data_IF_858582439754
#
_entry.id   IF_858582439754
#
_cell.length_a   1.000
_cell.length_b   1.000
_cell.length_c   1.000
_cell.angle_alpha   90.00
_cell.angle_beta   90.00
_cell.angle_gamma   90.00
#
_symmetry.space_group_name_H-M   'P 1'
#
loop_
_entity.id
_entity.type
_entity.pdbx_description
1 polymer ?
#
# COMPACT_ATOMS: atom_id res chain seq x y z
N UNK A 1 9.35 62.77 31.27
CA UNK A 1 10.84 63.26 31.93
C UNK A 1 11.87 62.63 31.25
N UNK A 2 12.72 63.21 30.71
CA UNK A 2 14.00 63.83 30.37
C UNK A 2 15.14 62.83 29.88
N UNK A 3 15.22 62.43 28.76
CA UNK A 3 16.69 63.13 28.30
C UNK A 3 17.78 62.19 27.98
N UNK A 4 18.12 62.27 26.97
CA UNK A 4 19.23 62.80 26.01
C UNK A 4 20.79 62.02 26.11
N UNK A 5 21.32 61.91 25.62
CA UNK A 5 22.44 62.33 24.77
C UNK A 5 23.50 61.09 24.17
N UNK A 6 23.23 60.93 23.20
CA UNK A 6 24.51 60.81 21.77
C UNK A 6 25.91 60.91 22.84
N UNK A 7 26.87 60.05 21.72
CA UNK A 7 28.12 60.20 21.82
C UNK A 7 29.12 59.40 20.40
N UNK A 8 28.72 59.78 19.55
CA UNK A 8 29.88 59.55 18.23
C UNK A 8 31.23 59.63 18.48
N UNK A 9 32.18 58.41 18.27
CA UNK A 9 33.28 58.32 17.80
C UNK A 9 33.65 57.52 16.52
N UNK A 10 34.21 58.24 15.72
CA UNK A 10 34.71 57.92 14.71
C UNK A 10 36.54 57.14 14.92
N UNK A 11 36.71 55.89 14.61
CA UNK A 11 38.14 55.74 14.39
C UNK A 11 38.41 55.11 13.19
N UNK A 12 38.72 56.06 12.00
CA UNK A 12 39.55 55.25 10.86
C UNK A 12 40.77 54.77 11.40
N UNK A 13 41.00 53.46 11.09
CA UNK A 13 42.19 52.93 10.41
C UNK A 13 42.26 51.88 9.41
N UNK A 14 43.02 52.80 8.48
CA UNK A 14 44.39 52.31 7.62
C UNK A 14 44.05 51.12 7.44
N UNK A 15 44.19 51.13 5.90
CA UNK A 15 44.40 50.58 4.47
C UNK A 15 45.76 49.79 5.16
N UNK A 16 45.98 48.72 4.44
CA UNK A 16 47.11 47.71 4.05
C UNK A 16 46.86 46.57 3.54
N UNK A 17 47.02 46.87 1.91
CA UNK A 17 46.72 46.30 0.51
C UNK A 17 47.63 44.87 0.96
N UNK A 18 47.17 43.77 0.85
CA UNK A 18 47.52 42.81 1.03
C UNK A 18 47.49 41.98 -0.52
N UNK A 19 48.58 41.81 -1.60
CA UNK A 19 47.99 41.18 -2.84
C UNK A 19 47.92 39.58 -2.38
N UNK A 20 46.94 38.63 -2.44
CA UNK A 20 46.89 37.49 -2.85
C UNK A 20 46.28 37.07 -3.93
N UNK A 21 47.58 36.52 -4.41
CA UNK A 21 47.84 35.75 -5.95
C UNK A 21 46.24 34.94 -6.23
N UNK A 22 45.88 35.34 -6.97
CA UNK A 22 44.21 34.50 -7.68
C UNK A 22 44.98 33.42 -8.38
N UNK A 23 45.09 32.34 -7.69
CA UNK A 23 45.14 31.19 -8.26
C UNK A 23 43.54 30.42 -8.91
N UNK A 24 43.50 30.51 -10.41
CA UNK A 24 42.09 29.76 -10.80
C UNK A 24 41.64 28.64 -10.42
N UNK A 25 40.53 28.54 -9.15
CA UNK A 25 40.45 26.68 -8.85
C UNK A 25 39.66 26.36 -10.08
N UNK A 26 40.26 25.60 -10.49
CA UNK A 26 39.61 24.87 -12.60
C UNK A 26 38.44 23.99 -11.02
N UNK A 27 36.81 24.76 -11.09
CA UNK A 27 36.06 24.14 -10.75
C UNK A 27 36.26 22.78 -11.99
N UNK A 28 36.08 21.56 -11.82
CA UNK A 28 36.25 20.33 -12.32
C UNK A 28 34.79 19.72 -11.83
N UNK A 29 33.87 20.54 -12.61
CA UNK A 29 32.30 20.50 -12.95
C UNK A 29 32.50 18.51 -13.27
N UNK A 30 32.67 17.53 -12.02
CA UNK A 30 32.02 16.72 -12.76
C UNK A 30 30.88 16.18 -13.07
N UNK A 31 30.64 16.02 -14.32
CA UNK A 31 29.02 15.49 -14.67
C UNK A 31 28.86 14.62 -14.02
N UNK A 32 27.82 14.71 -12.81
CA UNK A 32 27.46 13.15 -12.22
C UNK A 32 26.17 12.86 -13.24
N UNK A 33 26.31 11.67 -13.98
CA UNK A 33 26.11 11.03 -14.94
C UNK A 33 24.70 10.51 -14.02
N UNK A 34 23.46 11.08 -14.24
CA UNK A 34 22.44 10.33 -14.13
C UNK A 34 22.51 9.24 -14.78
N UNK A 35 22.99 8.07 -14.58
CA UNK A 35 22.54 6.87 -14.93
C UNK A 35 21.14 6.60 -14.80
N UNK A 36 20.34 7.42 -15.52
CA UNK A 36 19.07 6.32 -15.56
C UNK A 36 19.00 5.22 -15.37
N UNK A 37 18.84 4.72 -13.78
CA UNK A 37 18.78 3.19 -13.53
C UNK A 37 17.71 2.33 -14.48
N UNK A 38 18.10 2.32 -15.56
CA UNK A 38 16.80 1.51 -16.48
C UNK A 38 16.62 0.71 -15.34
N UNK A 39 15.10 0.97 -14.95
CA UNK A 39 14.31 0.15 -13.65
C UNK A 39 14.53 -1.64 -14.60
N UNK A 40 14.62 -2.56 -14.18
CA UNK A 40 14.38 -3.63 -14.52
C UNK A 40 12.64 -3.61 -15.03
N UNK A 41 12.52 -3.72 -16.38
CA UNK A 41 11.38 -3.85 -17.10
C UNK A 41 10.77 -5.57 -15.84
N UNK A 42 10.06 -4.63 -14.95
CA UNK A 42 9.15 -5.96 -14.34
C UNK A 42 8.72 -6.72 -15.05
N UNK A 43 9.46 -8.00 -15.45
CA UNK A 43 8.76 -8.94 -16.01
C UNK A 43 7.57 -9.26 -15.91
N UNK A 44 7.00 -9.57 -17.29
CA UNK A 44 5.86 -9.43 -16.88
C UNK A 44 4.91 -11.03 -16.02
N UNK A 45 5.62 -10.83 -14.58
CA UNK A 45 5.12 -11.94 -13.63
C UNK A 45 4.16 -12.02 -13.38
N UNK A 46 3.09 -10.95 -13.54
CA UNK A 46 1.79 -11.44 -12.54
C UNK A 46 0.88 -12.40 -13.16
N UNK A 47 0.26 -12.81 -12.04
CA UNK A 47 -0.19 -13.72 -11.58
C UNK A 47 -1.84 -13.83 -12.28
N UNK A 48 -2.30 -14.42 -12.72
CA UNK A 48 -3.91 -14.24 -12.94
C UNK A 48 -4.42 -15.00 -11.98
N UNK A 49 -5.79 -13.84 -11.87
CA UNK A 49 -6.74 -14.00 -10.77
C UNK A 49 -8.28 -13.84 -10.57
N UNK A 50 -9.08 -14.66 -10.69
CA UNK A 50 -10.18 -14.69 -11.01
C UNK A 50 -10.92 -14.77 -9.87
N UNK A 51 -11.85 -13.12 -9.74
CA UNK A 51 -12.71 -13.15 -8.73
C UNK A 51 -14.14 -13.22 -9.35
N UNK A 52 -15.15 -14.36 -8.32
CA UNK A 52 -16.52 -14.37 -8.88
C UNK A 52 -17.51 -13.33 -7.96
N UNK A 53 -18.36 -12.53 -8.68
CA UNK A 53 -18.97 -11.95 -7.59
C UNK A 53 -19.96 -12.39 -7.20
N UNK A 54 -20.68 -11.50 -6.65
CA UNK A 54 -22.25 -12.10 -5.80
C UNK A 54 -23.28 -12.84 -7.37
N UNK A 55 -23.14 -12.38 -8.05
CA UNK A 55 -24.22 -12.31 -9.10
C UNK A 55 -23.47 -13.88 -9.56
N UNK A 56 -22.96 -13.79 -9.74
CA UNK A 56 -22.03 -15.42 -10.44
C UNK A 56 -20.90 -14.88 -11.31
N UNK A 57 -20.70 -13.81 -11.36
CA UNK A 57 -19.93 -12.98 -12.66
C UNK A 57 -18.42 -13.39 -12.22
N UNK A 58 -17.70 -13.90 -13.43
CA UNK A 58 -16.25 -14.38 -13.19
C UNK A 58 -15.41 -13.24 -13.85
N UNK A 59 -14.70 -12.21 -12.73
CA UNK A 59 -13.80 -11.38 -13.48
C UNK A 59 -12.71 -11.93 -12.95
N UNK A 60 -11.30 -11.56 -14.41
CA UNK A 60 -10.20 -11.85 -14.50
C UNK A 60 -9.42 -10.62 -14.64
N UNK A 61 -8.54 -11.05 -13.45
CA UNK A 61 -7.38 -10.03 -13.61
C UNK A 61 -6.21 -10.62 -13.08
N UNK A 62 -5.39 -9.58 -13.06
CA UNK A 62 -3.10 -9.90 -12.96
C UNK A 62 -2.86 -9.20 -11.82
N UNK A 63 -2.79 -9.67 -11.26
CA UNK A 63 -2.39 -8.97 -9.75
C UNK A 63 0.01 -9.26 -10.04
N UNK A 64 0.09 -8.46 -9.24
CA UNK A 64 1.65 -8.80 -8.88
C UNK A 64 2.12 -9.80 -7.98
N UNK A 65 3.04 -10.66 -7.65
CA UNK A 65 3.46 -11.48 -6.91
C UNK A 65 4.04 -10.21 -5.66
N UNK A 66 3.39 -10.80 -4.40
CA UNK A 66 3.66 -10.42 -3.09
C UNK A 66 2.18 -8.90 -2.94
N UNK A 67 1.51 -9.06 -3.73
CA UNK A 67 0.29 -8.13 -3.43
C UNK A 67 -0.85 -8.20 -2.76
N UNK A 68 -1.61 -8.37 -1.81
CA UNK A 68 -2.35 -9.01 -1.29
C UNK A 68 -3.43 -9.22 -2.35
N UNK A 69 -4.85 -10.19 -2.07
CA UNK A 69 -5.79 -10.01 -3.08
C UNK A 69 -6.33 -8.63 -2.55
N UNK A 70 -6.78 -8.01 -2.04
CA UNK A 70 -7.14 -6.32 -1.63
C UNK A 70 -6.44 -5.64 -2.50
N UNK A 71 -5.01 -5.31 -2.56
CA UNK A 71 -4.48 -4.85 -2.87
C UNK A 71 -4.71 -5.13 -4.60
N UNK A 72 -5.05 -5.89 -4.76
CA UNK A 72 -5.31 -6.24 -6.45
C UNK A 72 -6.86 -5.53 -6.73
N UNK A 73 -8.13 -6.12 -5.94
CA UNK A 73 -9.29 -5.48 -6.55
C UNK A 73 -8.83 -3.97 -6.50
N UNK A 74 -8.30 -3.42 -5.10
CA UNK A 74 -8.12 -1.67 -5.65
C UNK A 74 -7.62 -1.15 -6.63
N UNK A 75 -6.09 -2.51 -7.34
CA UNK A 75 -5.86 -1.51 -7.96
C UNK A 75 -6.32 -2.08 -9.49
N UNK A 76 -7.21 -2.81 -9.44
CA UNK A 76 -7.71 -2.94 -10.88
C UNK A 76 -9.27 -2.76 -10.82
N UNK A 77 -9.72 -1.79 -9.59
CA UNK A 77 -11.18 -1.12 -9.33
C UNK A 77 -11.93 -2.10 -9.84
N UNK A 78 -12.24 -3.12 -8.67
CA UNK A 78 -13.15 -3.96 -9.19
C UNK A 78 -14.13 -3.81 -7.91
N UNK A 79 -15.64 -3.42 -8.94
CA UNK A 79 -16.71 -2.81 -7.62
C UNK A 79 -17.26 -3.98 -6.92
N UNK A 80 -17.06 -4.10 -5.79
CA UNK A 80 -17.76 -5.00 -5.20
C UNK A 80 -18.19 -4.73 -3.71
N UNK A 81 -19.44 -4.36 -3.71
CA UNK A 81 -20.19 -3.40 -2.75
C UNK A 81 -19.45 -3.69 -1.20
N UNK A 82 -18.81 -2.48 -0.69
CA UNK A 82 -18.57 -3.02 1.09
C UNK A 82 -17.23 -3.50 1.11
N UNK A 83 -16.75 -3.97 -0.06
CA UNK A 83 -15.49 -5.02 0.20
C UNK A 83 -14.15 -3.90 0.78
N UNK A 84 -13.58 -4.51 1.58
CA UNK A 84 -12.17 -3.91 1.91
C UNK A 84 -12.46 -2.84 2.77
N UNK A 85 -13.46 -2.44 3.27
CA UNK A 85 -13.45 -1.11 3.99
C UNK A 85 -12.62 -0.53 4.86
N UNK A 86 -11.23 -1.41 5.57
CA UNK A 86 -10.43 -0.82 6.55
C UNK A 86 -9.37 -0.84 5.87
N UNK A 87 -8.97 -0.90 4.61
CA UNK A 87 -8.14 -0.64 3.80
C UNK A 87 -6.42 -1.50 4.47
N UNK A 88 -7.14 -3.51 4.63
CA UNK A 88 -5.93 -3.94 5.06
C UNK A 88 -5.81 -3.93 6.42
N UNK A 89 -5.71 -2.80 7.36
CA UNK A 89 -5.97 -2.92 8.65
C UNK A 89 -6.19 -3.98 9.58
N UNK A 90 -6.68 -5.29 9.15
CA UNK A 90 -7.48 -6.17 10.09
C UNK A 90 -8.40 -5.90 10.79
N UNK A 91 -9.04 -4.48 10.70
CA UNK A 91 -10.30 -4.09 11.63
C UNK A 91 -11.26 -4.52 11.42
N UNK A 92 -11.55 -5.06 9.97
CA UNK A 92 -13.15 -5.64 9.87
C UNK A 92 -12.80 -6.72 9.06
N UNK A 93 -14.22 -7.59 8.60
CA UNK A 93 -14.14 -8.58 7.85
C UNK A 93 -14.70 -8.84 6.58
N UNK A 94 -14.87 -7.27 6.10
CA UNK A 94 -15.24 -6.90 4.76
C UNK A 94 -14.83 -7.53 3.96
N UNK A 95 -12.86 -7.99 3.58
CA UNK A 95 -12.23 -8.64 2.55
C UNK A 95 -12.50 -9.90 2.02
N UNK A 96 -13.57 -10.61 3.14
CA UNK A 96 -14.04 -11.75 2.81
C UNK A 96 -14.13 -12.70 1.78
N UNK A 97 -13.38 -13.88 1.54
CA UNK A 97 -13.11 -14.46 0.39
C UNK A 97 -12.98 -15.67 0.31
N UNK A 98 -14.06 -16.38 -0.43
CA UNK A 98 -14.17 -17.91 -0.45
C UNK A 98 -13.44 -18.68 -1.19
N UNK A 99 -12.75 -19.68 -1.03
CA UNK A 99 -11.78 -20.80 -1.72
C UNK A 99 -12.62 -22.05 -1.95
N UNK A 100 -11.98 -22.57 -3.22
CA UNK A 100 -11.87 -24.40 -3.12
C UNK A 100 -10.63 -24.40 -1.95
N UNK A 101 -11.03 -25.89 -1.78
CA UNK A 101 -10.14 -26.76 -0.79
C UNK A 101 -8.61 -26.72 -1.22
N UNK A 102 -8.36 -26.83 -2.83
CA UNK A 102 -7.27 -27.23 -3.33
C UNK A 102 -6.25 -25.82 -3.27
N UNK A 103 -7.03 -24.73 -3.41
CA UNK A 103 -6.25 -23.45 -3.22
C UNK A 103 -6.20 -23.08 -1.66
N UNK A 104 -7.00 -23.19 -1.14
CA UNK A 104 -7.12 -23.07 0.65
C UNK A 104 -5.94 -23.59 0.85
N UNK A 105 -5.49 -25.49 1.16
CA UNK A 105 -4.56 -25.67 1.01
C UNK A 105 -3.17 -24.98 1.10
N UNK A 106 -2.99 -24.44 -0.45
CA UNK A 106 -1.52 -23.71 -0.76
C UNK A 106 -1.46 -22.51 -0.37
N UNK A 107 -3.35 -21.80 0.87
CA UNK A 107 -2.69 -20.26 1.29
C UNK A 107 -1.96 -21.21 2.77
N UNK A 108 -1.05 -20.24 3.22
CA UNK A 108 -0.23 -20.30 4.79
C UNK A 108 -1.38 -19.70 5.56
N UNK A 109 -0.69 -20.79 6.67
CA UNK A 109 -1.77 -20.65 7.81
C UNK A 109 -2.34 -19.18 8.14
N UNK A 110 -3.73 -19.57 8.68
CA UNK A 110 -4.23 -18.42 9.18
C UNK A 110 -3.82 -18.00 10.77
N UNK A 111 -3.49 -16.42 10.74
CA UNK A 111 -3.24 -15.84 12.06
C UNK A 111 -4.21 -15.54 12.87
N UNK A 112 -4.20 -15.58 14.44
CA UNK A 112 -5.33 -15.74 15.38
C UNK A 112 -5.98 -14.34 15.61
N UNK A 113 -5.18 -13.17 14.75
CA UNK A 113 -5.81 -11.79 14.29
C UNK A 113 -6.80 -11.71 13.02
N UNK A 114 -6.53 -12.78 12.24
CA UNK A 114 -7.26 -13.43 11.04
C UNK A 114 -8.33 -14.06 11.77
N UNK A 115 -8.12 -14.78 12.10
CA UNK A 115 -9.53 -15.70 13.06
C UNK A 115 -10.55 -14.90 13.42
N UNK A 116 -9.72 -14.35 14.30
CA UNK A 116 -10.75 -13.27 15.50
C UNK A 116 -11.80 -12.29 14.53
N UNK A 117 -11.37 -11.99 13.00
CA UNK A 117 -11.83 -10.88 12.35
C UNK A 117 -12.59 -11.84 11.45
N UNK A 118 -12.81 -12.79 11.18
CA UNK A 118 -12.80 -14.06 10.49
C UNK A 118 -14.28 -14.42 11.13
N UNK A 119 -14.21 -14.43 12.31
CA UNK A 119 -15.79 -14.76 13.13
C UNK A 119 -16.53 -13.96 13.33
N UNK A 120 -16.04 -12.65 12.49
CA UNK A 120 -17.31 -11.74 12.71
C UNK A 120 -17.74 -11.62 11.13
N UNK A 121 -17.73 -12.30 10.11
CA UNK A 121 -17.77 -11.90 8.34
C UNK A 121 -19.04 -12.88 8.45
N UNK A 122 -20.22 -12.63 7.62
CA UNK A 122 -21.32 -12.99 7.07
C UNK A 122 -20.91 -14.72 6.27
N UNK A 123 -21.52 -15.16 6.21
CA UNK A 123 -21.50 -16.55 5.40
C UNK A 123 -20.23 -17.32 5.62
N UNK A 124 -19.27 -17.15 6.66
CA UNK A 124 -18.61 -17.77 6.81
C UNK A 124 -18.42 -19.76 6.42
N UNK A 125 -17.59 -19.83 5.53
CA UNK A 125 -16.97 -21.34 5.39
C UNK A 125 -15.40 -21.89 5.83
N UNK A 126 -15.32 -23.29 5.88
CA UNK A 126 -14.55 -24.17 6.54
C UNK A 126 -12.98 -23.71 5.27
N UNK A 127 -13.33 -22.98 4.26
CA UNK A 127 -12.24 -22.13 3.44
C UNK A 127 -12.71 -21.09 2.74
N UNK A 128 -13.18 -19.94 4.03
CA UNK A 128 -12.86 -18.62 3.84
C UNK A 128 -11.74 -18.32 4.54
N UNK A 129 -11.00 -16.69 4.03
CA UNK A 129 -9.86 -16.17 4.47
C UNK A 129 -10.17 -14.49 4.21
N UNK A 130 -9.67 -13.97 4.95
CA UNK A 130 -9.54 -12.93 4.55
C UNK A 130 -8.52 -12.13 3.04
N UNK A 131 -9.03 -11.39 2.72
CA UNK A 131 -8.20 -11.12 1.30
C UNK A 131 -6.71 -9.72 1.73
N UNK A 132 -7.28 -9.16 2.44
CA UNK A 132 -5.63 -8.46 2.71
C UNK A 132 -4.90 -9.78 3.51
N UNK A 133 -4.97 -10.44 4.28
CA UNK A 133 -4.00 -11.22 4.59
C UNK A 133 -3.44 -12.22 3.46
N UNK A 134 -3.83 -12.49 2.41
CA UNK A 134 -3.25 -13.60 1.54
C UNK A 134 -3.09 -12.82 -0.13
N UNK A 135 -1.16 -12.71 0.04
CA UNK A 135 -0.43 -12.13 -1.12
C UNK A 135 -0.31 -13.24 -2.24
N UNK A 136 -0.28 -12.54 -3.38
CA UNK A 136 -0.10 -13.23 -4.15
C UNK A 136 1.07 -14.33 -4.63
N UNK A 137 0.90 -15.30 -4.86
CA UNK A 137 2.49 -16.01 -5.26
C UNK A 137 2.22 -16.84 -6.69
N UNK A 138 3.29 -16.95 -7.57
CA UNK A 138 3.08 -17.79 -8.79
C UNK A 138 2.59 -19.05 -8.74
N UNK A 139 1.95 -19.77 -7.54
CA UNK A 139 1.85 -20.97 -7.13
C UNK A 139 0.09 -20.98 -7.33
N UNK A 140 -0.43 -19.51 -6.93
CA UNK A 140 -1.94 -19.19 -7.08
C UNK A 140 -2.58 -18.81 -8.56
N UNK A 141 -1.59 -18.95 -9.62
CA UNK A 141 -1.77 -18.93 -10.95
C UNK A 141 -3.42 -19.33 -11.04
N UNK A 142 -4.27 -18.91 -11.67
CA UNK A 142 -5.50 -19.61 -12.32
C UNK A 142 -6.41 -19.77 -11.03
N UNK A 143 -6.00 -18.58 -9.89
CA UNK A 143 -6.69 -19.02 -8.45
C UNK A 143 -8.18 -18.61 -8.78
N UNK A 144 -9.05 -19.25 -7.94
CA UNK A 144 -10.84 -18.92 -8.29
C UNK A 144 -10.70 -18.44 -6.52
N UNK A 145 -11.03 -16.80 -6.41
CA UNK A 145 -11.64 -16.31 -5.00
C UNK A 145 -13.46 -16.24 -5.40
N UNK A 146 -14.37 -16.45 -4.25
CA UNK A 146 -15.53 -15.80 -4.26
C UNK A 146 -15.57 -15.05 -3.62
N UNK A 147 -16.33 -13.72 -3.90
CA UNK A 147 -16.92 -13.11 -2.93
C UNK A 147 -18.18 -13.35 -2.08
N UNK A 148 -18.54 -13.37 -1.26
CA UNK A 148 -20.01 -14.06 -0.11
C UNK A 148 -20.81 -12.95 -0.84
N UNK A 149 -22.44 -13.49 -0.61
CA UNK A 149 -23.22 -12.49 -0.81
C UNK A 149 -23.51 -11.46 -0.16
N UNK A 150 -23.07 -11.41 1.01
CA UNK A 150 -22.93 -10.18 1.74
C UNK A 150 -21.29 -10.27 2.72
N UNK A 151 -21.17 -8.71 2.15
CA UNK A 151 -19.53 -8.61 2.98
C UNK A 151 -19.82 -7.76 4.50
N UNK A 152 -20.76 -7.99 4.40
CA UNK A 152 -21.15 -6.95 5.68
C UNK A 152 -21.23 -7.75 7.14
N UNK A 153 -20.22 -7.07 8.03
CA UNK A 153 -19.92 -7.05 9.10
C UNK A 153 -21.11 -7.71 10.06
N UNK A 154 -21.32 -8.83 10.95
CA UNK A 154 -22.30 -8.66 11.79
C UNK A 154 -22.54 -7.95 12.90
N UNK A 155 -21.63 -6.99 13.02
CA UNK A 155 -21.52 -5.87 13.95
C UNK A 155 -22.55 -4.86 13.39
N UNK A 156 -22.47 -4.71 12.29
CA UNK A 156 -23.31 -3.87 11.49
C UNK A 156 -24.87 -4.00 11.20
N UNK A 157 -25.28 -5.14 11.83
CA UNK A 157 -26.34 -6.46 11.27
C UNK A 157 -27.58 -5.45 12.49
N UNK A 158 -26.24 -5.38 13.68
CA UNK A 158 -27.60 -5.15 15.07
C UNK A 158 -28.40 -3.81 15.24
N UNK A 159 -27.96 -2.90 14.28
CA UNK A 159 -28.40 -0.81 14.82
C UNK A 159 -29.51 -1.20 13.78
N UNK A 160 -29.92 -1.99 12.73
CA UNK A 160 -31.33 -2.09 11.52
C UNK A 160 -32.65 -2.34 12.25
N UNK A 161 -32.54 -3.25 13.58
CA UNK A 161 -33.97 -3.66 14.23
C UNK A 161 -34.15 -2.86 15.42
N UNK A 162 -34.81 -1.70 15.04
CA UNK A 162 -35.59 -0.70 16.61
C UNK A 162 -36.90 -0.50 15.97
#
# INVERSE_FOLDING_TARGET
>A
MALVTAFRRLAQYSRRSVAVLSSPAVWHSNPRSFTSGIQPLRADNKVTVHFVNRDGEKVTVKGSPGDSLLDVVINEDLDFDGFGACEGTLACSTCHLIFDEDIYKQLGPITDEEMDMLDLAYGLTDTSRLGCQICLTKSLEGMVARVPESVADIRQSKDGSA
#
